data_IF_093196298727
#
_entry.id   IF_093196298727
#
_cell.length_a   1.000
_cell.length_b   1.000
_cell.length_c   1.000
_cell.angle_alpha   90.00
_cell.angle_beta   90.00
_cell.angle_gamma   90.00
#
_symmetry.space_group_name_H-M   'P 1'
#
loop_
_entity.id
_entity.type
_entity.pdbx_description
1 polymer ?
#
# COMPACT_ATOMS: atom_id res chain seq x y z
N UNK A 1 13.38 -11.62 -9.40
CA UNK A 1 13.89 -10.53 -8.48
C UNK A 1 14.76 -11.07 -7.72
N UNK A 2 16.35 -10.61 -6.94
CA UNK A 2 16.92 -10.83 -6.33
C UNK A 2 16.96 -10.62 -4.78
N UNK A 3 16.92 -11.60 -3.53
CA UNK A 3 16.75 -11.33 -2.07
C UNK A 3 18.06 -11.36 -1.94
N UNK A 4 18.71 -9.91 -1.63
CA UNK A 4 20.27 -9.75 -1.09
C UNK A 4 20.58 -9.91 0.50
N UNK A 5 19.47 -8.95 1.05
CA UNK A 5 19.74 -9.33 2.01
C UNK A 5 18.41 -9.67 2.67
N UNK A 6 18.30 -9.79 4.87
CA UNK A 6 17.26 -9.94 5.43
C UNK A 6 16.10 -8.59 5.52
N UNK A 7 15.16 -8.57 5.02
CA UNK A 7 13.95 -7.21 5.57
C UNK A 7 12.83 -7.57 6.34
N UNK A 8 12.53 -6.55 7.12
CA UNK A 8 11.04 -6.83 7.80
C UNK A 8 9.83 -5.50 7.52
N UNK A 9 9.06 -6.01 7.63
CA UNK A 9 7.60 -5.02 7.32
C UNK A 9 6.78 -5.48 8.08
N UNK A 10 5.75 -4.01 8.35
CA UNK A 10 4.89 -4.77 9.39
C UNK A 10 5.07 -4.41 10.86
N UNK A 11 3.78 -4.50 11.66
CA UNK A 11 3.87 -4.53 12.99
C UNK A 11 3.40 -5.13 14.00
N UNK A 12 3.83 -5.39 15.01
CA UNK A 12 3.01 -6.55 15.88
C UNK A 12 1.50 -5.83 16.82
N UNK A 13 0.84 -4.59 16.01
CA UNK A 13 -0.27 -4.23 16.34
C UNK A 13 -1.20 -5.10 15.88
N UNK A 14 -3.02 -5.04 16.42
CA UNK A 14 -3.37 -6.18 16.01
C UNK A 14 -4.39 -5.57 14.58
N UNK A 15 -4.58 -6.49 14.05
CA UNK A 15 -4.87 -6.44 12.35
C UNK A 15 -3.90 -6.30 11.67
N UNK A 16 -2.29 -6.37 11.75
CA UNK A 16 -1.58 -6.45 10.91
C UNK A 16 -0.39 -8.03 11.40
N UNK A 17 0.77 -7.47 10.56
CA UNK A 17 1.58 -9.03 10.82
C UNK A 17 2.85 -8.50 10.87
N UNK A 18 3.98 -9.27 11.19
CA UNK A 18 5.28 -9.30 10.88
C UNK A 18 5.34 -10.07 9.74
N UNK A 19 6.15 -9.43 8.34
CA UNK A 19 7.02 -10.49 7.81
C UNK A 19 8.48 -10.56 7.58
N UNK A 20 8.92 -11.26 7.67
CA UNK A 20 10.50 -11.22 7.16
C UNK A 20 10.40 -12.04 6.40
N UNK A 21 11.41 -11.32 5.36
CA UNK A 21 12.05 -11.77 4.37
C UNK A 21 13.18 -12.29 4.17
N UNK A 22 14.11 -13.35 3.54
CA UNK A 22 15.72 -13.72 4.03
C UNK A 22 15.78 -14.40 2.61
N UNK A 23 17.19 -14.30 1.95
CA UNK A 23 17.44 -15.02 1.25
C UNK A 23 17.59 -16.81 1.52
N UNK A 24 16.99 -17.74 0.86
CA UNK A 24 16.81 -19.23 0.61
C UNK A 24 15.97 -19.68 -0.43
N UNK A 25 15.73 -21.02 0.18
CA UNK A 25 14.64 -22.16 -1.14
C UNK A 25 13.35 -21.94 -1.14
N UNK A 26 12.72 -20.89 -0.47
CA UNK A 26 11.20 -20.84 -0.58
C UNK A 26 10.61 -21.68 0.65
N UNK A 27 11.52 -21.84 1.65
CA UNK A 27 10.77 -22.04 2.91
C UNK A 27 9.53 -20.84 3.47
N UNK A 28 8.42 -21.26 4.00
CA UNK A 28 7.64 -20.30 4.59
C UNK A 28 6.95 -20.51 5.86
N UNK A 29 7.22 -19.93 6.90
CA UNK A 29 6.94 -20.34 8.30
C UNK A 29 5.94 -19.40 8.67
N UNK A 30 4.76 -19.81 8.93
CA UNK A 30 3.93 -18.94 9.64
C UNK A 30 3.37 -19.30 11.21
N UNK A 31 3.64 -18.11 12.12
CA UNK A 31 3.24 -17.78 13.40
C UNK A 31 2.11 -17.54 13.97
N UNK A 32 0.93 -18.18 14.36
CA UNK A 32 0.01 -17.56 14.34
C UNK A 32 -0.78 -18.17 15.69
N UNK A 33 -1.62 -16.98 16.59
CA UNK A 33 -2.27 -17.19 17.27
C UNK A 33 -3.70 -18.28 17.18
N UNK A 34 -4.14 -18.62 15.94
CA UNK A 34 -5.25 -19.29 15.68
C UNK A 34 -4.85 -20.34 14.46
N UNK A 35 -5.08 -21.46 14.46
CA UNK A 35 -4.70 -22.48 13.10
C UNK A 35 -5.82 -22.37 12.56
N UNK A 36 -7.01 -21.85 12.52
CA UNK A 36 -7.70 -22.09 11.39
C UNK A 36 -7.68 -21.34 10.17
N UNK A 37 -6.87 -20.55 9.75
CA UNK A 37 -6.69 -19.81 8.75
C UNK A 37 -4.79 -20.05 8.27
N UNK A 38 -4.54 -20.76 8.90
CA UNK A 38 -2.71 -21.29 8.26
C UNK A 38 -2.64 -21.46 7.15
N UNK A 39 -3.37 -22.55 6.72
CA UNK A 39 -2.93 -22.85 5.09
C UNK A 39 -3.68 -21.97 4.25
N UNK A 40 -4.76 -20.66 4.61
CA UNK A 40 -4.75 -20.25 3.41
C UNK A 40 -3.89 -18.61 3.42
N UNK A 41 -3.02 -18.73 4.64
CA UNK A 41 -1.85 -17.82 4.44
C UNK A 41 -1.25 -18.24 4.20
N UNK A 42 -0.61 -19.24 4.64
CA UNK A 42 0.86 -19.89 3.97
C UNK A 42 0.60 -20.17 1.95
N UNK A 43 -0.85 -19.98 1.66
CA UNK A 43 -1.20 -20.27 0.14
C UNK A 43 -1.07 -19.12 -0.74
N UNK A 44 -1.46 -17.61 0.16
CA UNK A 44 -1.58 -16.49 -0.52
C UNK A 44 -0.56 -16.04 -0.66
N UNK A 45 0.96 -16.55 0.58
CA UNK A 45 2.22 -15.73 0.44
C UNK A 45 2.60 -16.94 -0.62
N UNK A 46 2.59 -18.00 -1.02
CA UNK A 46 3.44 -18.96 -2.08
C UNK A 46 2.77 -18.68 -2.82
N UNK A 47 1.76 -18.20 -3.63
CA UNK A 47 1.20 -17.50 -4.80
C UNK A 47 1.82 -16.58 -5.52
N UNK A 48 1.86 -15.81 -3.89
CA UNK A 48 2.55 -14.33 -4.47
C UNK A 48 3.84 -14.13 -4.54
N UNK A 49 4.55 -14.95 -4.51
CA UNK A 49 6.32 -14.86 -4.27
C UNK A 49 6.06 -15.79 -5.83
N UNK A 50 5.41 -16.44 -6.07
CA UNK A 50 5.32 -17.58 -7.48
C UNK A 50 5.02 -16.30 -9.00
N UNK A 51 4.27 -15.33 -8.06
CA UNK A 51 3.45 -14.74 -9.13
C UNK A 51 4.25 -13.29 -9.81
N UNK A 52 5.31 -13.11 -8.95
CA UNK A 52 6.41 -12.20 -9.00
C UNK A 52 7.81 -12.99 -8.99
N UNK A 53 8.06 -13.97 -9.10
CA UNK A 53 8.92 -14.80 -9.75
C UNK A 53 10.30 -14.56 -8.69
N UNK A 54 9.95 -14.91 -7.15
CA UNK A 54 10.50 -14.17 -6.02
C UNK A 54 10.79 -15.71 -5.35
N UNK A 55 12.48 -15.96 -5.25
CA UNK A 55 12.48 -17.63 -4.42
C UNK A 55 13.15 -16.42 -2.90
N UNK A 56 11.96 -16.84 -2.25
CA UNK A 56 12.67 -16.41 -0.70
C UNK A 56 12.45 -17.02 1.07
N UNK A 57 12.80 -17.39 1.75
CA UNK A 57 12.41 -17.56 2.75
C UNK A 57 11.56 -16.70 3.43
N UNK A 58 10.59 -17.11 4.08
CA UNK A 58 9.46 -15.77 5.00
C UNK A 58 9.35 -16.51 6.18
N UNK A 59 9.17 -15.85 7.37
CA UNK A 59 8.57 -15.81 8.12
C UNK A 59 7.59 -15.33 8.52
N UNK A 60 6.27 -15.37 8.94
CA UNK A 60 5.22 -14.34 9.19
C UNK A 60 5.08 -14.85 10.77
N UNK A 61 4.59 -13.57 11.48
CA UNK A 61 3.96 -13.50 12.79
C UNK A 61 2.85 -12.52 12.47
N UNK A 62 1.58 -13.65 12.69
CA UNK A 62 0.26 -12.84 11.97
C UNK A 62 -0.43 -12.43 13.28
N UNK A 63 -1.27 -11.57 13.56
CA UNK A 63 -1.82 -11.03 14.54
C UNK A 63 -3.47 -10.54 13.86
N UNK A 64 -4.14 -10.98 13.43
CA UNK A 64 -5.60 -10.51 13.12
C UNK A 64 -5.60 -10.10 11.45
N UNK A 65 -4.04 -10.09 10.75
CA UNK A 65 -4.25 -9.49 9.79
C UNK A 65 -5.00 -9.66 8.49
N UNK A 66 -5.75 -9.44 7.45
CA UNK A 66 -6.37 -9.93 5.54
C UNK A 66 -5.42 -9.94 4.98
N UNK A 67 -6.11 -10.51 4.07
CA UNK A 67 -4.82 -11.05 2.90
C UNK A 67 -4.34 -9.76 2.46
N UNK A 68 -5.05 -8.22 2.39
CA UNK A 68 -4.23 -7.40 1.66
C UNK A 68 -3.41 -7.10 2.33
N UNK A 69 -3.28 -6.91 3.77
CA UNK A 69 -2.46 -6.86 4.91
C UNK A 69 -1.49 -7.99 4.45
N UNK A 70 -1.42 -9.30 4.28
CA UNK A 70 -0.18 -10.16 4.41
C UNK A 70 0.51 -9.30 3.35
N UNK A 71 -0.34 -9.41 2.16
CA UNK A 71 0.44 -9.18 0.88
C UNK A 71 1.30 -8.17 0.76
N UNK A 72 0.65 -6.91 1.43
CA UNK A 72 1.28 -5.56 2.05
C UNK A 72 2.63 -5.71 2.31
N UNK A 73 2.82 -6.66 3.61
CA UNK A 73 3.97 -6.40 4.30
C UNK A 73 4.85 -7.55 3.48
N UNK A 74 4.57 -8.09 3.06
CA UNK A 74 5.00 -9.37 2.20
C UNK A 74 5.58 -8.69 1.22
N UNK A 75 5.52 -7.89 0.06
CA UNK A 75 5.94 -7.10 -0.96
C UNK A 75 6.84 -5.68 -0.57
N UNK A 76 6.90 -5.35 0.58
CA UNK A 76 7.05 -4.46 1.12
C UNK A 76 8.64 -4.84 2.11
N UNK A 77 8.43 -6.23 2.74
CA UNK A 77 9.66 -7.16 2.60
C UNK A 77 10.41 -7.23 1.97
N UNK A 78 9.98 -7.65 0.80
CA UNK A 78 10.37 -8.11 -0.52
C UNK A 78 11.44 -6.83 -1.35
N UNK A 79 10.56 -5.58 -1.41
CA UNK A 79 11.19 -4.07 -1.78
C UNK A 79 12.82 -4.02 -1.16
N UNK A 80 12.67 -4.07 0.00
CA UNK A 80 13.45 -3.35 1.13
C UNK A 80 14.75 -4.75 0.94
N UNK A 81 14.29 -5.98 0.96
CA UNK A 81 15.08 -7.20 0.88
C UNK A 81 16.14 -7.00 -0.49
N UNK A 82 15.65 -6.53 -1.41
CA UNK A 82 15.81 -6.37 -2.94
C UNK A 82 16.49 -5.22 -3.55
N UNK A 83 15.74 -4.66 -3.07
CA UNK A 83 16.09 -3.05 -3.19
C UNK A 83 15.58 -2.77 -4.74
N UNK A 84 14.32 -3.59 -4.74
CA UNK A 84 13.65 -3.67 -6.54
C UNK A 84 12.37 -3.44 -5.94
N UNK A 85 11.38 -2.82 -6.89
CA UNK A 85 10.15 -2.34 -6.78
C UNK A 85 8.99 -3.92 -6.99
N UNK A 86 8.37 -4.11 -6.26
CA UNK A 86 7.32 -5.41 -6.64
C UNK A 86 6.52 -5.18 -7.69
N UNK A 87 6.53 -5.56 -9.00
CA UNK A 87 5.73 -4.87 -9.99
C UNK A 87 4.37 -5.17 -9.85
N UNK A 88 3.29 -5.29 -10.58
CA UNK A 88 1.81 -5.02 -10.23
C UNK A 88 1.32 -4.78 -11.45
N UNK A 89 0.10 -5.84 -11.63
CA UNK A 89 -1.04 -5.05 -12.43
C UNK A 89 -1.93 -3.86 -12.14
N UNK A 90 -1.76 -2.43 -13.29
CA UNK A 90 -2.80 -1.48 -12.71
C UNK A 90 -4.03 -2.35 -12.41
N UNK A 91 -5.19 -1.88 -11.84
CA UNK A 91 -6.24 -1.65 -11.43
C UNK A 91 -7.11 -0.73 -12.35
N UNK A 92 -8.47 -0.90 -13.02
CA UNK A 92 -9.36 0.35 -13.58
C UNK A 92 -10.04 0.25 -12.30
N UNK A 93 -10.14 2.10 -12.44
CA UNK A 93 -11.30 2.65 -11.30
C UNK A 93 -11.49 3.64 -12.00
N UNK A 94 -13.00 3.75 -11.72
CA UNK A 94 -13.62 5.03 -12.96
C UNK A 94 -13.67 6.26 -12.36
N UNK A 95 -13.54 7.52 -12.65
CA UNK A 95 -13.51 8.90 -12.96
C UNK A 95 -14.80 9.66 -12.05
N UNK A 96 -14.69 10.27 -11.14
CA UNK A 96 -15.32 11.16 -10.38
C UNK A 96 -15.29 12.40 -10.76
N UNK A 97 -16.85 13.02 -10.93
CA UNK A 97 -16.83 14.67 -10.99
C UNK A 97 -16.05 15.80 -10.60
N UNK A 98 -15.17 16.48 -11.18
CA UNK A 98 -14.91 17.57 -10.63
C UNK A 98 -15.62 18.54 -9.94
N UNK A 99 -16.66 18.89 -9.89
CA UNK A 99 -17.62 19.09 -9.41
C UNK A 99 -18.35 18.34 -8.26
N UNK A 100 -18.14 17.13 -7.58
CA UNK A 100 -19.13 16.45 -6.82
C UNK A 100 -18.68 17.19 -5.61
N UNK A 101 -19.44 16.98 -4.62
CA UNK A 101 -19.65 17.32 -3.47
C UNK A 101 -17.93 16.36 -2.57
N UNK A 102 -17.46 17.27 -1.51
CA UNK A 102 -16.61 16.87 -0.93
C UNK A 102 -16.23 17.48 0.63
N UNK A 103 -17.69 17.28 1.42
CA UNK A 103 -18.18 18.16 2.31
C UNK A 103 -17.06 17.66 3.40
N UNK A 104 -17.20 15.84 3.71
CA UNK A 104 -16.51 15.55 4.47
C UNK A 104 -15.08 14.85 3.90
N UNK A 105 -14.05 15.26 4.77
CA UNK A 105 -12.56 14.39 3.87
C UNK A 105 -11.96 13.62 4.86
N UNK A 106 -12.18 12.43 5.07
CA UNK A 106 -11.68 11.56 6.36
C UNK A 106 -10.22 11.04 6.19
N UNK A 107 -9.15 11.51 6.64
CA UNK A 107 -7.38 11.21 6.81
C UNK A 107 -7.55 10.34 7.35
N UNK A 108 -6.13 9.45 6.86
CA UNK A 108 -6.31 7.77 7.73
C UNK A 108 -5.05 7.64 7.45
N UNK A 109 -4.40 7.73 8.36
CA UNK A 109 -2.51 7.31 8.29
C UNK A 109 -2.55 5.69 7.25
N UNK A 110 -1.72 5.75 5.83
CA UNK A 110 -1.26 5.25 5.29
C UNK A 110 -0.36 3.56 5.71
N UNK A 111 -0.13 3.78 6.86
CA UNK A 111 0.60 2.67 7.84
C UNK A 111 -0.49 2.08 8.37
N UNK A 112 -1.36 2.17 8.87
CA UNK A 112 -2.63 1.49 9.98
C UNK A 112 -3.30 0.67 8.92
N UNK A 113 -3.69 -0.53 8.81
CA UNK A 113 -4.15 -1.24 8.42
C UNK A 113 -5.44 -1.33 9.11
N UNK A 114 -5.56 -1.57 10.71
CA UNK A 114 -6.69 -1.00 11.31
C UNK A 114 -7.97 -0.47 11.04
N UNK A 115 -7.51 1.35 10.62
CA UNK A 115 -7.92 2.56 10.33
C UNK A 115 -8.82 1.74 9.22
N UNK A 116 -7.67 1.55 7.85
CA UNK A 116 -8.19 1.48 6.62
C UNK A 116 -9.40 0.75 6.18
N UNK A 117 -9.05 -0.95 7.45
CA UNK A 117 -10.13 -1.39 7.19
C UNK A 117 -11.65 -1.21 7.67
N UNK A 118 -11.73 -0.38 8.11
CA UNK A 118 -13.17 0.38 9.06
C UNK A 118 -13.63 1.08 7.87
N UNK A 119 -12.54 2.05 7.24
CA UNK A 119 -13.02 3.42 6.92
C UNK A 119 -14.14 3.41 5.61
N UNK A 120 -14.83 2.33 5.16
CA UNK A 120 -15.74 2.19 3.90
C UNK A 120 -16.82 2.36 4.73
N UNK A 121 -17.13 1.97 6.14
CA UNK A 121 -18.16 2.26 7.14
C UNK A 121 -18.65 3.53 6.87
N UNK A 122 -17.92 4.61 7.24
CA UNK A 122 -18.15 5.94 7.53
C UNK A 122 -19.09 6.70 6.30
N UNK A 123 -18.98 6.24 5.24
CA UNK A 123 -19.76 6.87 3.82
C UNK A 123 -19.45 8.74 3.98
N UNK A 124 -18.21 8.67 3.90
CA UNK A 124 -17.18 9.92 3.98
C UNK A 124 -17.49 10.70 2.51
N UNK A 125 -17.74 12.02 2.42
CA UNK A 125 -17.75 12.24 0.66
C UNK A 125 -16.51 12.05 -0.14
N UNK A 126 -15.29 11.58 0.48
CA UNK A 126 -13.71 11.67 0.23
C UNK A 126 -12.61 10.99 1.65
N UNK A 127 -12.33 9.82 1.32
CA UNK A 127 -10.99 9.41 2.01
C UNK A 127 -9.88 9.97 1.65
N UNK A 128 -9.00 10.14 2.69
CA UNK A 128 -7.56 10.41 1.81
C UNK A 128 -6.73 9.40 3.07
N UNK A 129 -6.04 8.44 2.17
CA UNK A 129 -5.38 7.70 2.28
C UNK A 129 -4.06 8.41 2.65
N UNK A 130 -2.87 8.53 3.70
CA UNK A 130 -1.98 9.55 3.66
C UNK A 130 -0.61 9.27 3.51
N UNK A 131 0.25 9.35 3.22
CA UNK A 131 1.76 9.12 2.89
C UNK A 131 2.93 10.17 3.24
N UNK A 132 2.16 11.42 4.09
CA UNK A 132 2.95 12.54 4.49
C UNK A 132 3.10 12.15 5.97
N UNK A 133 2.21 13.30 6.60
CA UNK A 133 3.05 13.63 8.01
C UNK A 133 2.45 13.07 9.32
N UNK A 134 1.66 11.97 8.74
CA UNK A 134 1.37 10.29 9.86
C UNK A 134 1.88 9.17 9.84
N UNK A 135 2.99 9.49 8.43
CA UNK A 135 4.04 8.52 8.72
C UNK A 135 5.10 8.82 9.10
N UNK A 136 5.82 8.36 9.87
CA UNK A 136 7.15 8.21 9.78
C UNK A 136 8.32 7.46 8.78
N UNK A 137 9.03 8.62 8.31
CA UNK A 137 10.40 7.76 7.44
C UNK A 137 10.56 6.55 7.07
N UNK A 138 11.05 5.57 8.21
CA UNK A 138 10.72 4.61 8.24
C UNK A 138 9.39 3.20 7.91
N UNK A 139 8.91 3.73 7.84
CA UNK A 139 7.29 3.39 7.69
C UNK A 139 7.02 3.70 6.17
N UNK A 140 7.72 4.21 5.30
CA UNK A 140 6.98 4.77 3.95
C UNK A 140 6.73 3.68 3.05
N UNK A 141 8.00 3.01 2.94
CA UNK A 141 7.67 1.93 2.03
C UNK A 141 6.73 0.96 2.68
N UNK A 142 6.36 0.65 3.62
CA UNK A 142 5.59 -0.14 4.18
C UNK A 142 4.04 0.30 4.43
N UNK A 143 4.25 1.96 3.88
CA UNK A 143 2.72 2.56 3.67
C UNK A 143 2.56 2.61 2.62
N UNK A 144 3.59 2.88 1.24
CA UNK A 144 3.23 2.71 0.26
C UNK A 144 2.51 1.35 -0.52
N UNK A 145 2.95 0.05 -0.02
CA UNK A 145 2.63 -0.74 -0.36
C UNK A 145 1.18 -1.52 0.13
N UNK A 146 1.36 -0.90 1.35
CA UNK A 146 -0.12 -1.13 2.01
C UNK A 146 -1.30 -0.07 1.55
N UNK A 147 -1.03 0.81 1.29
CA UNK A 147 -1.91 1.94 0.59
C UNK A 147 -2.59 1.16 -1.20
N UNK A 148 -1.05 1.18 -1.72
CA UNK A 148 -1.25 0.06 -3.01
C UNK A 148 -2.58 -0.92 -3.04
N UNK A 149 -2.07 -2.02 -2.58
CA UNK A 149 -3.11 -3.07 -2.50
C UNK A 149 -4.38 -2.59 -1.42
N UNK A 150 -4.70 -1.89 -0.55
CA UNK A 150 -5.81 -1.19 -0.15
C UNK A 150 -6.55 -0.79 -1.05
N UNK A 151 -6.08 -0.04 -2.23
CA UNK A 151 -6.50 0.65 -3.15
C UNK A 151 -7.22 -0.33 -4.22
N UNK A 152 -6.34 -1.67 -4.52
CA UNK A 152 -6.71 -2.70 -5.00
C UNK A 152 -7.71 -3.27 -4.94
N UNK A 153 -7.95 -3.65 -3.31
CA UNK A 153 -8.80 -4.71 -2.85
C UNK A 153 -9.93 -4.34 -1.63
N UNK A 154 -9.74 -3.05 -1.33
CA UNK A 154 -10.84 -2.57 -0.30
C UNK A 154 -12.24 -1.70 -0.49
N UNK A 155 -13.29 -2.46 -0.17
CA UNK A 155 -14.33 -1.72 -0.13
C UNK A 155 -14.16 -0.25 0.36
N UNK A 156 -14.46 0.99 -0.65
CA UNK A 156 -14.65 2.40 0.27
C UNK A 156 -16.17 2.75 -0.24
N UNK A 157 -16.85 1.87 -0.19
CA UNK A 157 -18.29 2.41 -0.25
C UNK A 157 -18.39 2.80 -1.78
N UNK A 158 -18.95 4.30 -1.41
CA UNK A 158 -19.09 5.32 -2.11
C UNK A 158 -18.44 6.57 -2.43
N UNK A 159 -17.26 6.47 -1.10
CA UNK A 159 -16.61 7.45 -1.51
C UNK A 159 -15.24 7.94 -2.49
N UNK A 160 -15.53 9.02 -2.31
CA UNK A 160 -13.81 9.05 -3.33
C UNK A 160 -12.72 9.21 -2.29
N UNK A 161 -11.46 8.55 -3.08
CA UNK A 161 -10.54 8.33 -2.63
C UNK A 161 -9.31 8.70 -3.21
N UNK A 162 -8.60 9.63 -2.36
CA UNK A 162 -7.57 10.15 -2.33
C UNK A 162 -6.35 9.59 -1.87
N UNK A 163 -4.93 9.78 -2.44
CA UNK A 163 -3.68 9.88 -1.45
C UNK A 163 -3.48 10.99 -1.64
N UNK A 164 -2.94 11.36 -0.10
CA UNK A 164 -2.19 12.18 -0.21
C UNK A 164 -0.32 11.92 0.43
N UNK A 165 -0.14 12.29 -0.47
CA UNK A 165 1.69 12.29 -1.15
C UNK A 165 2.79 12.68 -0.20
N UNK A 166 3.94 12.55 -0.35
CA UNK A 166 5.01 13.10 0.50
C UNK A 166 5.30 13.97 -0.90
N UNK A 167 5.79 15.47 -0.57
CA UNK A 167 6.28 16.45 -1.70
C UNK A 167 8.02 16.06 -2.48
N UNK A 168 8.68 15.78 -1.60
CA UNK A 168 9.95 14.61 -1.67
C UNK A 168 9.89 13.69 -2.29
N UNK A 169 9.19 12.49 -2.09
CA UNK A 169 9.15 10.70 -2.16
C UNK A 169 8.05 11.16 -3.26
N UNK A 170 7.52 12.22 -3.59
CA UNK A 170 6.18 12.16 -5.17
C UNK A 170 6.67 10.82 -5.55
N UNK A 171 7.76 10.68 -6.27
CA UNK A 171 7.70 9.49 -7.49
C UNK A 171 7.85 8.12 -6.68
N UNK A 172 8.20 8.03 -5.63
CA UNK A 172 8.20 6.98 -4.89
C UNK A 172 6.55 6.11 -4.42
N UNK A 173 5.92 7.79 -4.35
CA UNK A 173 4.32 7.51 -3.89
C UNK A 173 3.81 6.88 -4.92
N UNK A 174 3.84 8.34 -5.86
CA UNK A 174 3.02 7.93 -7.56
C UNK A 174 3.29 6.41 -7.94
N UNK A 175 4.61 6.05 -8.23
CA UNK A 175 5.16 4.82 -8.71
C UNK A 175 4.06 3.77 -7.91
N UNK A 176 4.07 3.50 -6.66
CA UNK A 176 2.78 2.75 -5.95
C UNK A 176 1.84 2.58 -6.19
N UNK A 177 1.13 3.74 -5.65
CA UNK A 177 -0.16 3.78 -6.00
C UNK A 177 -0.79 4.52 -7.14
N UNK A 178 -0.01 4.28 -8.35
CA UNK A 178 -0.68 4.00 -9.68
C UNK A 178 -1.07 2.30 -10.10
N UNK A 179 -0.78 1.24 -9.23
CA UNK A 179 -1.13 0.30 -9.78
C UNK A 179 -2.73 0.28 -8.88
N UNK A 180 -2.46 0.72 -7.83
CA UNK A 180 -4.07 1.04 -7.20
C UNK A 180 -5.27 2.21 -7.92
N UNK A 181 -5.03 2.82 -8.58
CA UNK A 181 -5.41 4.04 -9.77
C UNK A 181 -6.26 4.59 -8.43
N UNK A 182 -6.26 5.46 -8.07
CA UNK A 182 -7.21 6.37 -6.56
C UNK A 182 -7.31 7.33 -8.22
N UNK A 183 -8.98 7.91 -7.06
CA UNK A 183 -9.28 9.26 -7.79
C UNK A 183 -8.69 10.28 -7.84
N UNK A 184 -8.04 10.36 -6.59
CA UNK A 184 -7.05 12.35 -6.86
C UNK A 184 -5.81 12.02 -5.94
N UNK A 185 -4.99 12.88 -5.76
CA UNK A 185 -3.77 12.80 -5.84
C UNK A 185 -4.13 14.29 -4.91
N UNK A 186 -3.48 14.12 -3.24
CA UNK A 186 -3.38 15.80 -2.64
C UNK A 186 -2.28 15.64 -2.27
N UNK A 187 -1.71 16.76 -3.11
CA UNK A 187 0.04 17.29 -3.34
C UNK A 187 -0.02 18.45 -1.79
N UNK A 188 0.67 18.17 -0.66
CA UNK A 188 1.00 19.29 0.27
C UNK A 188 2.13 20.09 0.01
N UNK A 189 2.40 21.25 1.18
CA UNK A 189 3.35 21.86 1.26
C UNK A 189 3.86 22.37 -0.43
N UNK A 190 2.28 23.09 -0.99
CA UNK A 190 2.45 23.70 -2.26
C UNK A 190 3.07 25.23 -2.36
N UNK A 191 3.96 25.75 -2.85
CA UNK A 191 4.46 27.29 -2.61
C UNK A 191 4.23 27.94 -4.00
N UNK A 192 4.64 26.80 -5.32
CA UNK A 192 4.91 27.76 -6.45
C UNK A 192 4.10 27.07 -7.52
N UNK A 193 4.23 27.82 -8.83
CA UNK A 193 3.44 26.61 -10.08
C UNK A 193 4.43 25.53 -10.15
N UNK A 194 5.74 25.81 -9.91
CA UNK A 194 6.54 24.88 -10.38
C UNK A 194 6.66 23.75 -9.61
N UNK A 195 5.78 23.26 -8.42
CA UNK A 195 5.91 22.35 -7.59
C UNK A 195 4.49 21.37 -8.12
N UNK A 196 3.49 22.24 -8.88
CA UNK A 196 2.75 21.63 -9.65
C UNK A 196 3.03 21.25 -10.72
N UNK A 197 3.60 21.18 -11.66
CA UNK A 197 4.29 21.34 -12.49
C UNK A 197 5.00 19.68 -12.62
N UNK A 198 5.69 19.99 -11.89
CA UNK A 198 6.64 18.58 -11.39
C UNK A 198 5.81 17.51 -11.01
N UNK A 199 5.03 17.52 -10.43
CA UNK A 199 4.17 16.36 -9.98
C UNK A 199 2.82 16.06 -11.06
N UNK A 200 2.30 16.85 -12.25
CA UNK A 200 1.99 16.39 -13.31
C UNK A 200 2.61 15.84 -14.34
N UNK A 201 3.90 16.03 -14.21
CA UNK A 201 4.76 15.27 -15.02
C UNK A 201 5.52 13.93 -14.65
N UNK A 202 5.17 13.64 -12.81
CA UNK A 202 5.27 12.43 -12.70
C UNK A 202 4.02 11.50 -12.59
N UNK A 203 3.12 12.10 -12.45
CA UNK A 203 1.48 11.69 -13.27
C UNK A 203 1.71 10.99 -14.67
N UNK A 204 1.62 12.15 -15.18
CA UNK A 204 1.82 11.55 -16.45
C UNK A 204 3.10 10.05 -17.49
N UNK A 205 3.96 10.41 -16.58
CA UNK A 205 4.98 9.19 -16.87
C UNK A 205 4.49 7.77 -16.04
N UNK A 206 4.01 8.43 -14.66
CA UNK A 206 3.38 7.26 -14.28
C UNK A 206 1.77 6.50 -15.21
N UNK A 207 1.52 7.53 -16.04
CA UNK A 207 -0.06 7.48 -16.69
C UNK A 207 -0.99 6.95 -15.84
N UNK A 208 -1.06 8.06 -15.24
CA UNK A 208 -2.05 8.06 -13.91
C UNK A 208 -2.83 8.91 -14.26
N UNK A 209 -4.71 8.28 -14.24
CA UNK A 209 -5.25 9.50 -14.40
C UNK A 209 -6.70 9.90 -13.56
N UNK A 210 -6.01 10.59 -12.42
CA UNK A 210 -7.16 11.55 -11.09
C UNK A 210 -6.54 12.47 -11.30
N UNK A 211 -7.31 13.14 -10.19
CA UNK A 211 -7.10 14.65 -9.96
C UNK A 211 -6.25 14.90 -9.40
N UNK A 212 -5.69 16.41 -9.51
CA UNK A 212 -4.62 16.59 -8.52
C UNK A 212 -5.01 17.78 -7.58
#
# INVERSE_FOLDING_TARGET
MKINEEAFSGTENERDCIIKVSPGDGEVILKTKTHLYKGHVEEIVRKRLEEIDVKANVEIIENGAIDYVIISRLEAAIAKASREDVIDKKVKRGKTAKDRLRRSRLYIPGNNPRLINSVGVYECDCIILDLEDSVIFDHKIDARYLVKNALKTMDFGKSEIWVRINKEMARDDIKQITYGNPHGICLPKVESREDIEVIEKIIDEANLDCHL
#
